data_IF_451479028708
#
_entry.id   IF_451479028708
#
_cell.length_a   1.000
_cell.length_b   1.000
_cell.length_c   1.000
_cell.angle_alpha   90.00
_cell.angle_beta   90.00
_cell.angle_gamma   90.00
#
_symmetry.space_group_name_H-M   'P 1'
#
loop_
_entity.id
_entity.type
_entity.pdbx_description
1 polymer ?
#
# COMPACT_ATOMS: atom_id res chain seq x y z
N UNK A 1 -7.02 6.46 14.63
CA UNK A 1 -6.42 6.04 13.75
C UNK A 1 -5.07 5.70 14.45
N UNK A 2 -4.53 4.57 14.71
CA UNK A 2 -3.47 4.75 15.22
C UNK A 2 -2.13 4.21 14.66
N UNK A 3 -1.06 4.57 14.34
CA UNK A 3 0.38 3.86 13.36
C UNK A 3 0.66 2.51 14.22
N UNK A 4 1.00 1.74 13.13
CA UNK A 4 1.31 0.16 13.34
C UNK A 4 2.37 -0.34 12.45
N UNK A 5 2.76 -1.47 13.27
CA UNK A 5 4.03 -1.74 11.76
C UNK A 5 3.34 -3.43 11.29
N UNK A 6 3.40 -3.99 10.39
CA UNK A 6 2.90 -4.88 9.54
C UNK A 6 3.62 -6.04 9.76
N UNK A 7 4.02 -6.79 10.78
CA UNK A 7 5.07 -8.11 10.90
C UNK A 7 4.62 -9.37 9.47
N UNK A 8 3.62 -9.42 9.58
CA UNK A 8 3.20 -10.64 8.75
C UNK A 8 3.02 -10.07 6.95
N UNK A 9 3.72 -8.62 6.61
CA UNK A 9 3.89 -8.34 5.08
C UNK A 9 4.65 -9.27 4.44
N UNK A 10 5.55 -10.19 4.84
CA UNK A 10 6.08 -11.08 3.81
C UNK A 10 4.91 -12.36 3.67
N UNK A 11 4.10 -12.81 4.47
CA UNK A 11 3.21 -13.96 4.08
C UNK A 11 1.89 -12.93 3.57
N UNK A 12 1.60 -12.10 3.28
CA UNK A 12 1.12 -11.34 2.07
C UNK A 12 1.89 -11.41 0.38
N UNK A 13 2.73 -11.23 0.75
CA UNK A 13 3.67 -11.23 -0.72
C UNK A 13 3.97 -12.52 -1.41
N UNK A 14 3.95 -13.38 0.23
CA UNK A 14 3.68 -14.75 -0.56
C UNK A 14 2.39 -15.24 -1.21
N UNK A 15 1.27 -14.90 -0.96
CA UNK A 15 0.25 -14.86 -0.76
C UNK A 15 -0.32 -14.22 -2.48
N UNK A 16 0.59 -13.12 -2.54
CA UNK A 16 0.14 -12.59 -3.86
C UNK A 16 1.33 -13.29 -4.98
N UNK A 17 2.53 -13.69 -4.47
CA UNK A 17 2.99 -14.91 -5.24
C UNK A 17 2.56 -16.15 -5.79
N UNK A 18 1.76 -16.38 -5.03
CA UNK A 18 1.15 -17.54 -5.42
C UNK A 18 -0.20 -17.27 -6.54
N UNK A 19 -0.49 -16.14 -6.68
CA UNK A 19 -1.65 -16.08 -7.57
C UNK A 19 -1.25 -15.69 -8.97
N UNK A 20 0.58 -15.79 -9.61
CA UNK A 20 0.79 -16.03 -10.55
C UNK A 20 0.91 -17.75 -10.99
N UNK A 21 0.86 -18.26 -9.98
CA UNK A 21 0.25 -20.08 -10.29
C UNK A 21 1.67 -20.78 -10.55
N UNK A 22 2.38 -20.00 -10.94
CA UNK A 22 4.06 -20.16 -11.68
C UNK A 22 5.28 -20.76 -10.41
N UNK A 23 6.35 -21.28 -10.53
CA UNK A 23 7.22 -21.35 -9.81
C UNK A 23 8.22 -19.90 -9.81
N UNK A 24 8.13 -19.30 -10.73
CA UNK A 24 8.58 -18.34 -11.10
C UNK A 24 8.21 -17.53 -12.22
N UNK A 25 8.35 -15.63 -11.87
CA UNK A 25 7.63 -15.10 -12.72
C UNK A 25 8.54 -14.45 -14.08
N UNK A 26 8.19 -14.64 -15.05
CA UNK A 26 8.70 -14.00 -16.21
C UNK A 26 9.59 -12.35 -15.84
N UNK A 27 10.49 -11.74 -16.60
CA UNK A 27 11.15 -10.31 -16.75
C UNK A 27 9.23 -9.41 -17.30
N UNK A 28 8.46 -10.10 -18.41
CA UNK A 28 7.37 -9.69 -18.68
C UNK A 28 6.44 -9.08 -17.57
N UNK A 29 6.11 -10.68 -16.82
CA UNK A 29 5.53 -10.36 -16.04
C UNK A 29 5.20 -9.21 -14.64
N UNK A 30 6.75 -9.80 -14.35
CA UNK A 30 7.69 -8.81 -13.38
C UNK A 30 7.45 -7.29 -13.69
N UNK A 31 7.05 -6.77 -14.68
CA UNK A 31 6.87 -5.30 -14.96
C UNK A 31 5.66 -4.79 -15.15
N UNK A 32 4.58 -5.74 -15.56
CA UNK A 32 3.26 -5.78 -15.38
C UNK A 32 2.99 -5.46 -13.67
N UNK A 33 3.77 -6.22 -12.94
CA UNK A 33 3.61 -6.28 -11.72
C UNK A 33 4.33 -4.77 -11.23
N UNK A 34 5.27 -4.31 -11.85
CA UNK A 34 6.00 -3.52 -10.94
C UNK A 34 4.56 -2.20 -11.51
N UNK A 35 4.54 -2.25 -12.69
CA UNK A 35 3.50 -0.76 -12.83
C UNK A 35 2.17 -0.68 -12.16
N UNK A 36 1.83 -2.14 -12.14
CA UNK A 36 0.41 -2.69 -11.61
C UNK A 36 0.62 -1.74 -9.61
N UNK A 37 1.79 -1.78 -9.38
CA UNK A 37 2.16 -1.02 -7.70
C UNK A 37 2.42 0.40 -8.16
N UNK A 38 1.70 0.88 -9.49
CA UNK A 38 2.08 2.67 -9.87
C UNK A 38 3.60 2.93 -9.96
N UNK A 39 4.51 1.69 -9.96
CA UNK A 39 5.86 2.22 -9.96
C UNK A 39 6.48 1.92 -11.33
N UNK A 40 6.65 3.42 -12.11
CA UNK A 40 7.15 3.65 -13.09
C UNK A 40 8.26 3.90 -13.40
N UNK A 41 9.45 2.76 -13.37
CA UNK A 41 10.48 2.71 -14.18
C UNK A 41 10.88 3.01 -15.42
N UNK A 42 11.96 3.83 -16.15
CA UNK A 42 12.78 3.68 -17.58
C UNK A 42 13.00 2.62 -17.31
N UNK A 43 12.99 2.05 -19.03
CA UNK A 43 13.56 1.06 -19.14
C UNK A 43 15.38 0.66 -18.84
N UNK A 44 16.10 1.35 -18.59
CA UNK A 44 17.37 1.57 -18.08
C UNK A 44 17.21 1.06 -16.52
N UNK A 45 16.15 1.79 -15.58
CA UNK A 45 16.32 1.28 -14.39
C UNK A 45 15.76 0.30 -13.99
N UNK A 46 14.26 -0.41 -15.02
CA UNK A 46 14.24 -1.93 -14.62
C UNK A 46 14.79 -2.02 -15.03
N UNK A 47 15.75 -2.70 -15.81
CA UNK A 47 17.12 -3.09 -16.14
C UNK A 47 17.70 -3.77 -15.25
N UNK A 48 18.15 -2.60 -14.31
CA UNK A 48 19.61 -2.46 -13.27
C UNK A 48 18.59 -2.81 -12.04
N UNK A 49 16.99 -2.40 -11.85
CA UNK A 49 16.31 -3.40 -10.19
C UNK A 49 16.30 -4.46 -10.99
N UNK A 50 16.02 -5.29 -11.85
CA UNK A 50 15.76 -6.37 -12.27
C UNK A 50 17.38 -7.58 -11.72
N UNK A 51 18.59 -6.72 -12.03
CA UNK A 51 19.31 -7.45 -12.29
C UNK A 51 20.14 -7.55 -10.70
N UNK A 52 19.24 -6.65 -10.27
CA UNK A 52 19.99 -6.70 -8.57
C UNK A 52 18.77 -7.45 -7.85
N UNK A 53 17.52 -7.80 -8.12
CA UNK A 53 16.33 -8.57 -7.44
C UNK A 53 17.00 -10.28 -7.93
N UNK A 54 17.24 -10.39 -9.50
CA UNK A 54 17.30 -11.72 -9.76
C UNK A 54 18.61 -12.10 -9.70
N UNK A 55 19.17 -12.42 -7.86
CA UNK A 55 20.07 -13.07 -7.30
C UNK A 55 21.16 -14.26 -8.40
N UNK A 56 20.20 -15.15 -8.44
CA UNK A 56 20.19 -16.27 -9.25
C UNK A 56 20.36 -16.27 -10.74
N UNK A 57 20.30 -14.99 -11.28
CA UNK A 57 20.77 -15.20 -12.53
C UNK A 57 20.26 -15.55 -13.61
N UNK A 58 18.97 -16.23 -13.42
CA UNK A 58 17.86 -17.14 -13.62
C UNK A 58 17.08 -16.42 -14.96
N UNK A 59 17.42 -14.82 -15.07
CA UNK A 59 15.90 -14.06 -15.97
C UNK A 59 14.47 -13.78 -15.16
N UNK A 60 14.58 -14.66 -14.31
CA UNK A 60 13.34 -15.53 -13.57
C UNK A 60 13.21 -14.85 -12.08
N UNK A 61 12.05 -14.32 -11.92
CA UNK A 61 12.16 -14.01 -9.97
C UNK A 61 11.14 -15.30 -9.30
N UNK A 62 12.14 -15.56 -8.62
CA UNK A 62 11.32 -16.38 -7.83
C UNK A 62 10.78 -16.14 -5.97
N UNK A 63 10.02 -16.76 -5.90
CA UNK A 63 9.63 -16.95 -4.85
C UNK A 63 10.10 -15.41 -3.26
N UNK A 64 11.12 -15.62 -3.35
CA UNK A 64 12.06 -15.14 -2.66
C UNK A 64 12.40 -14.14 -2.70
N UNK A 65 12.88 -13.96 -3.97
CA UNK A 65 13.16 -12.83 -4.64
C UNK A 65 12.54 -11.49 -4.46
N UNK A 66 11.06 -12.42 -5.05
CA UNK A 66 9.65 -11.60 -5.54
C UNK A 66 9.50 -11.02 -3.99
N UNK A 67 9.22 -11.60 -3.07
CA UNK A 67 9.18 -10.82 -1.60
C UNK A 67 10.43 -9.82 -1.00
N UNK A 68 11.78 -10.05 -1.16
CA UNK A 68 12.61 -9.53 -1.30
C UNK A 68 12.42 -8.00 -1.86
N UNK A 69 12.02 -8.23 -3.08
CA UNK A 69 11.73 -6.69 -3.99
C UNK A 69 10.18 -6.11 -3.72
N UNK A 70 9.30 -6.59 -2.52
CA UNK A 70 8.50 -6.53 -2.72
C UNK A 70 8.64 -5.74 -0.93
N UNK A 71 9.42 -6.40 -0.20
CA UNK A 71 10.32 -5.72 1.55
C UNK A 71 10.97 -4.41 1.08
N UNK A 72 11.98 -4.46 -0.08
CA UNK A 72 12.86 -3.51 -0.41
C UNK A 72 11.88 -1.96 -1.18
N UNK A 73 10.65 -2.59 -2.07
CA UNK A 73 10.18 -1.25 -2.73
C UNK A 73 9.05 -1.02 -1.67
N UNK A 74 7.93 -1.66 -1.13
CA UNK A 74 7.12 -1.47 -0.82
C UNK A 74 7.01 -0.74 0.90
N UNK A 75 8.40 -1.58 2.19
CA UNK A 75 8.12 -1.10 3.00
C UNK A 75 9.73 -0.65 3.48
N UNK A 76 10.14 -0.21 2.31
CA UNK A 76 11.58 0.65 2.41
C UNK A 76 12.89 -0.35 2.76
N UNK A 77 12.76 -1.36 2.95
CA UNK A 77 13.45 -2.26 3.63
C UNK A 77 13.29 -2.33 5.25
N UNK A 78 12.04 -2.05 5.51
CA UNK A 78 11.71 -2.47 7.12
C UNK A 78 10.53 -2.88 7.31
N UNK A 79 9.51 -3.41 8.35
CA UNK A 79 8.13 -3.73 8.15
C UNK A 79 7.02 -2.31 7.72
N UNK A 80 6.30 -3.12 6.90
CA UNK A 80 5.25 -2.09 6.58
C UNK A 80 4.18 -1.14 7.35
N UNK A 81 4.55 -0.09 7.30
CA UNK A 81 4.11 0.80 8.63
C UNK A 81 2.42 0.80 7.96
N UNK A 82 1.86 0.73 8.56
CA UNK A 82 0.32 0.36 8.42
C UNK A 82 -0.28 1.69 9.12
N UNK A 83 -1.81 1.70 8.97
CA UNK A 83 -2.83 2.31 10.53
C UNK A 83 -4.07 1.53 10.39
N UNK A 84 -4.43 1.48 11.56
CA UNK A 84 -5.88 0.99 12.45
C UNK A 84 -6.73 2.17 12.44
N UNK A 85 -7.52 1.94 11.61
CA UNK A 85 -9.14 2.97 11.80
C UNK A 85 -9.95 2.23 12.52
N UNK A 86 -9.94 2.36 13.38
CA UNK A 86 -11.10 1.32 14.40
C UNK A 86 -12.57 2.52 14.72
N UNK A 87 -13.22 1.17 14.84
CA UNK A 87 -14.78 1.52 14.65
C UNK A 87 -15.65 0.94 15.41
N UNK A 88 -16.54 2.10 16.33
CA UNK A 88 -17.88 1.62 17.28
C UNK A 88 -18.63 0.66 16.62
N UNK A 89 -19.62 0.81 15.60
CA UNK A 89 -20.36 0.45 14.85
C UNK A 89 -19.93 -0.60 13.64
N UNK A 90 -20.80 -1.50 14.25
CA UNK A 90 -20.64 -2.52 13.12
C UNK A 90 -21.35 -2.28 11.44
N UNK A 91 -22.62 -1.59 12.04
CA UNK A 91 -22.83 -1.26 10.55
C UNK A 91 -21.77 -0.56 9.34
N UNK A 92 -21.31 0.63 10.12
CA UNK A 92 -20.24 1.40 9.38
C UNK A 92 -18.93 0.42 9.10
N UNK A 93 -18.56 -0.38 9.69
CA UNK A 93 -17.35 -1.14 9.11
C UNK A 93 -18.29 -2.40 8.12
N UNK A 94 -19.54 -3.00 8.10
CA UNK A 94 -19.54 -3.35 7.34
C UNK A 94 -19.57 -2.71 5.88
N UNK A 95 -20.04 -1.28 5.92
CA UNK A 95 -20.33 -0.75 4.72
C UNK A 95 -19.00 -0.47 4.11
N UNK A 96 -18.15 -0.30 4.60
CA UNK A 96 -17.00 0.44 4.26
C UNK A 96 -15.84 -1.13 3.98
N UNK A 97 -16.02 -1.80 4.59
CA UNK A 97 -15.69 -3.18 3.86
C UNK A 97 -16.21 -3.34 2.26
N UNK A 98 -17.62 -3.10 2.43
CA UNK A 98 -18.61 -3.61 0.92
C UNK A 98 -18.04 -2.29 -0.19
N UNK A 99 -17.86 -1.11 0.30
CA UNK A 99 -17.20 -0.03 -0.46
C UNK A 99 -16.08 -0.07 -0.82
N UNK A 100 -15.32 -1.14 -0.31
CA UNK A 100 -13.95 -1.10 -0.87
C UNK A 100 -13.63 -1.85 -2.09
N UNK A 101 -14.88 -3.42 -2.19
CA UNK A 101 -14.71 -4.07 -3.57
C UNK A 101 -15.09 -3.62 -4.51
N UNK A 102 -15.65 -2.42 -4.60
CA UNK A 102 -15.96 -1.25 -5.98
C UNK A 102 -15.04 -0.04 -6.53
N UNK A 103 -13.92 -0.26 -5.31
CA UNK A 103 -12.93 0.99 -5.72
C UNK A 103 -11.46 0.71 -6.32
N UNK A 104 -11.09 1.49 -7.38
CA UNK A 104 -10.10 1.62 -7.71
C UNK A 104 -9.40 1.80 -6.96
N UNK A 105 -7.77 0.78 -6.72
CA UNK A 105 -6.71 0.80 -6.31
C UNK A 105 -5.83 1.93 -6.44
N UNK A 106 -5.73 2.55 -8.01
CA UNK A 106 -4.95 3.51 -8.22
C UNK A 106 -5.43 4.91 -7.72
N UNK A 107 -6.93 4.98 -6.99
CA UNK A 107 -7.30 6.68 -7.05
C UNK A 107 -7.49 6.18 -5.17
N UNK A 108 -7.81 5.19 -4.25
CA UNK A 108 -8.10 5.02 -3.09
C UNK A 108 -7.23 4.16 -3.09
N UNK A 109 -6.71 4.37 -1.28
CA UNK A 109 -6.06 3.46 -0.16
C UNK A 109 -6.64 2.51 0.26
N UNK A 110 -6.90 1.25 -0.29
CA UNK A 110 -7.60 0.16 -0.48
C UNK A 110 -6.90 -0.51 0.98
N UNK A 111 -7.90 -1.05 1.91
CA UNK A 111 -7.75 -1.99 3.17
C UNK A 111 -6.65 -3.26 2.90
N UNK A 112 -5.75 -3.33 3.68
CA UNK A 112 -5.25 -4.28 3.56
C UNK A 112 -6.15 -5.20 4.78
N UNK A 113 -6.59 -5.59 5.81
CA UNK A 113 -7.08 -6.54 6.45
C UNK A 113 -8.28 -5.51 7.12
N UNK A 114 -9.08 -6.62 7.37
CA UNK A 114 -10.74 -6.13 7.79
C UNK A 114 -10.83 -7.29 9.22
N UNK A 115 -10.44 -6.58 10.48
CA UNK A 115 -10.32 -6.93 12.05
C UNK A 115 -11.74 -6.87 12.61
N UNK A 116 -12.45 -7.64 12.99
CA UNK A 116 -14.17 -7.70 13.73
C UNK A 116 -13.54 -9.09 14.58
N UNK A 117 -12.43 -9.58 15.29
CA UNK A 117 -12.23 -10.89 16.09
C UNK A 117 -12.78 -10.46 17.27
N UNK A 118 -13.40 -11.71 17.91
CA UNK A 118 -13.38 -11.35 19.72
C UNK A 118 -11.81 -11.23 20.16
N UNK A 119 -10.44 -11.67 19.62
CA UNK A 119 -9.54 -11.87 19.94
C UNK A 119 -8.90 -10.24 20.07
N UNK A 120 -9.57 -9.63 18.78
CA UNK A 120 -9.31 -8.47 18.76
C UNK A 120 -9.54 -7.43 19.29
N UNK A 121 -11.04 -7.57 19.41
CA UNK A 121 -11.92 -6.72 20.52
C UNK A 121 -11.22 -7.03 21.92
N UNK A 122 -10.62 -8.25 22.03
CA UNK A 122 -9.92 -8.28 23.49
C UNK A 122 -8.53 -7.51 23.76
N UNK A 123 -7.67 -7.30 22.35
CA UNK A 123 -6.48 -6.98 22.33
C UNK A 123 -7.10 -5.46 22.60
N UNK A 124 -7.63 -4.96 21.99
CA UNK A 124 -7.95 -3.53 21.78
C UNK A 124 -8.09 -2.41 23.10
N UNK A 125 -8.72 -3.67 24.33
CA UNK A 125 -8.78 -3.12 25.39
C UNK A 125 -7.41 -2.77 26.60
N UNK A 126 -6.54 -3.59 25.83
CA UNK A 126 -5.24 -3.74 26.19
C UNK A 126 -4.45 -2.72 25.78
N UNK A 127 -4.74 -1.85 24.70
CA UNK A 127 -3.70 -0.92 23.98
C UNK A 127 -3.47 0.63 25.14
N UNK A 128 -1.96 0.56 25.30
CA UNK A 128 -1.60 1.86 26.53
C UNK A 128 -1.80 2.80 25.92
N UNK A 129 -2.67 4.06 26.36
CA UNK A 129 -2.70 5.34 25.88
C UNK A 129 -4.32 5.77 25.17
N UNK A 130 -4.59 5.02 25.08
CA UNK A 130 -6.17 5.07 24.57
C UNK A 130 -7.28 4.21 25.27
N UNK A 131 -8.22 4.64 25.38
CA UNK A 131 -9.32 4.05 25.68
C UNK A 131 -10.39 3.98 24.35
N UNK A 132 -9.68 2.37 23.59
CA UNK A 132 -10.08 2.03 22.55
C UNK A 132 -11.04 0.88 22.99
N UNK A 133 -11.64 0.47 24.25
CA UNK A 133 -12.23 -0.45 24.23
C UNK A 133 -14.29 -0.61 24.09
N UNK A 134 -14.42 0.90 22.90
CA UNK A 134 -15.70 1.17 22.61
C UNK A 134 -15.54 0.60 20.98
N UNK A 135 -14.27 0.42 20.61
CA UNK A 135 -13.96 0.08 19.11
C UNK A 135 -13.78 -1.15 18.40
N UNK A 136 -14.71 -2.04 18.35
CA UNK A 136 -14.58 -3.36 18.75
C UNK A 136 -14.20 -3.99 17.11
N UNK A 137 -14.01 -2.82 16.41
CA UNK A 137 -14.30 -3.33 14.65
C UNK A 137 -12.58 -1.97 13.89
N UNK A 138 -11.95 -3.10 13.44
CA UNK A 138 -10.76 -2.17 12.74
C UNK A 138 -10.57 -2.77 11.13
N UNK A 139 -9.92 -1.62 10.72
CA UNK A 139 -9.74 -1.42 9.23
C UNK A 139 -8.52 -1.27 8.87
N UNK A 140 -7.28 -2.32 8.65
CA UNK A 140 -5.95 -2.24 8.62
C UNK A 140 -5.64 -1.64 7.00
N UNK A 141 -4.90 -0.16 7.05
CA UNK A 141 -4.51 0.39 5.66
C UNK A 141 -3.15 0.49 5.88
N UNK A 142 -2.50 0.83 4.28
CA UNK A 142 -1.07 1.24 4.42
C UNK A 142 -1.74 2.75 4.88
N UNK A 143 0.04 3.11 5.60
CA UNK A 143 0.12 4.31 5.76
C UNK A 143 0.37 5.39 4.88
N UNK A 144 -0.41 6.44 4.77
CA UNK A 144 -0.47 7.19 3.64
C UNK A 144 0.79 8.11 3.77
N UNK A 145 1.18 8.54 2.40
CA UNK A 145 2.83 8.93 2.85
C UNK A 145 1.93 10.69 2.77
N UNK A 146 0.48 11.07 1.95
CA UNK A 146 0.14 12.34 2.35
C UNK A 146 -1.16 12.67 3.06
N UNK A 147 -0.99 13.31 3.99
CA UNK A 147 -1.99 13.86 5.03
C UNK A 147 -2.97 14.74 3.55
N UNK A 148 -4.48 14.51 4.39
CA UNK A 148 -5.68 15.34 3.39
C UNK A 148 -5.42 16.97 3.40
N UNK A 149 -4.52 17.27 4.93
CA UNK A 149 -4.09 19.09 4.26
C UNK A 149 -3.01 18.98 3.68
N UNK A 150 -1.79 18.53 3.23
CA UNK A 150 -0.84 18.82 2.91
C UNK A 150 -1.18 18.48 1.28
N UNK A 151 -2.31 17.51 1.02
CA UNK A 151 -2.72 17.28 -0.32
C UNK A 151 -3.99 18.90 -0.83
N UNK A 152 -4.41 18.91 -0.08
CA UNK A 152 -5.14 20.01 -0.32
C UNK A 152 -4.44 21.54 -0.60
N UNK A 153 -3.46 21.65 -0.06
CA UNK A 153 -2.74 22.97 0.09
C UNK A 153 -1.95 22.68 -1.51
N UNK A 154 -1.85 21.05 -1.74
CA UNK A 154 -0.49 21.19 -2.70
C UNK A 154 -1.24 21.51 -3.80
N UNK A 155 -2.77 21.21 -3.98
CA UNK A 155 -3.49 20.93 -4.93
C UNK A 155 -4.63 22.19 -5.09
N UNK A 156 -3.92 23.01 -4.32
CA UNK A 156 -5.05 24.58 -4.91
C UNK A 156 -3.54 25.53 -4.55
N UNK A 157 -3.25 25.43 -6.38
CA UNK A 157 -2.11 26.77 -6.65
C UNK A 157 -2.80 28.23 -6.35
N UNK A 158 -2.16 29.12 -5.54
CA UNK A 158 -2.45 30.14 -5.43
C UNK A 158 -2.99 30.99 -6.70
N UNK A 159 -3.24 32.38 -6.83
CA UNK A 159 -4.15 33.09 -7.38
C UNK A 159 -2.58 33.47 -9.06
N UNK A 160 -1.50 33.35 -7.89
CA UNK A 160 -0.14 33.40 -8.58
C UNK A 160 0.50 32.30 -9.21
N UNK A 161 0.41 31.59 -8.37
CA UNK A 161 0.73 29.91 -8.68
C UNK A 161 0.28 29.54 -10.35
N UNK A 162 -1.32 29.83 -10.54
CA UNK A 162 -2.04 29.74 -11.55
C UNK A 162 -1.64 30.79 -12.63
N UNK A 163 -1.23 31.96 -12.45
CA UNK A 163 -0.72 32.68 -13.64
C UNK A 163 0.49 32.51 -14.37
N UNK A 164 1.26 31.91 -13.52
CA UNK A 164 2.66 30.87 -13.86
C UNK A 164 2.37 29.43 -14.81
N UNK A 165 1.74 28.76 -14.42
CA UNK A 165 1.10 27.51 -15.02
C UNK A 165 0.64 28.02 -16.50
N UNK A 166 -0.50 28.62 -16.36
CA UNK A 166 -0.93 29.22 -17.64
C UNK A 166 0.16 30.05 -18.56
N UNK A 167 1.28 30.68 -18.36
CA UNK A 167 1.91 31.23 -18.63
C UNK A 167 2.55 30.36 -19.44
N UNK A 168 3.45 29.00 -19.09
CA UNK A 168 4.09 27.51 -19.10
C UNK A 168 3.32 26.73 -20.41
N UNK A 169 1.71 27.00 -20.09
CA UNK A 169 0.95 26.52 -21.09
C UNK A 169 0.80 26.98 -22.48
N UNK A 170 1.12 28.76 -22.42
CA UNK A 170 1.12 29.24 -23.35
C UNK A 170 2.51 29.09 -24.39
N UNK A 171 3.59 29.12 -23.31
CA UNK A 171 4.87 29.19 -23.84
C UNK A 171 5.28 27.90 -24.77
N UNK A 172 4.29 26.45 -24.02
CA UNK A 172 4.57 25.58 -24.77
C UNK A 172 4.08 25.49 -26.43
#
# INVERSE_FOLDING_TARGET
VVNAEDFNASEDYKLAFARFNTPAISKAEFSAVVTSFGINWTPDEFERQFERIDEDRTEMINEAEFIEFCKSVLDNGGNRKVVIKFMKEKDQFEREKKSQTSLDARYVILASDFLSSPEFATAVKHVEGHTLSDYPHGIVMPAGDRNLLSIFQSERPTTAEIGVLMKQVIDA
#
